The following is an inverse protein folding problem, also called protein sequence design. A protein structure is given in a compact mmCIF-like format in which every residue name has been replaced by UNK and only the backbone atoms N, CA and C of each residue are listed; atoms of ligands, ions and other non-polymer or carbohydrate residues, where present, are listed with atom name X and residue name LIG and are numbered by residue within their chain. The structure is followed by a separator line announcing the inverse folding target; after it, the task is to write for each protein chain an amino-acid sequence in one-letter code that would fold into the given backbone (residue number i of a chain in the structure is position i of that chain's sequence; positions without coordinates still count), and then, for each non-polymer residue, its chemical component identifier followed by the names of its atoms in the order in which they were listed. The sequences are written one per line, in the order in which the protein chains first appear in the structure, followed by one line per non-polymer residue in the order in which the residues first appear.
data_IF_555173159622
#
_entry.id   IF_555173159622
#
_cell.length_a   1.000
_cell.length_b   1.000
_cell.length_c   1.000
_cell.angle_alpha   90.00
_cell.angle_beta   90.00
_cell.angle_gamma   90.00
#
_symmetry.space_group_name_H-M   'P 1'
#
loop_
_entity.id
_entity.type
_entity.pdbx_description
1 polymer ?
#
# COMPACT_ATOMS: atom_id res chain seq x y z
N UNK A 1 1.85 -10.08 24.89
CA UNK A 1 2.54 -9.78 24.11
C UNK A 1 4.29 -9.81 24.74
N UNK A 2 4.52 -8.95 25.79
CA UNK A 2 5.56 -9.52 26.13
C UNK A 2 6.57 -10.03 25.83
N UNK A 3 6.03 -11.36 26.27
CA UNK A 3 7.20 -12.78 26.03
C UNK A 3 7.73 -12.69 24.51
N UNK A 4 6.64 -12.65 23.54
CA UNK A 4 6.85 -12.81 21.66
C UNK A 4 7.84 -10.89 21.52
N UNK A 5 7.85 -10.26 22.38
CA UNK A 5 8.45 -9.01 21.60
C UNK A 5 9.92 -9.36 22.49
N UNK A 6 10.13 -10.08 23.50
CA UNK A 6 11.47 -10.05 23.86
C UNK A 6 12.08 -11.00 23.47
N UNK A 7 11.92 -12.52 22.84
CA UNK A 7 12.17 -13.64 22.16
C UNK A 7 12.35 -12.76 20.50
N UNK A 8 11.38 -12.15 20.17
CA UNK A 8 12.18 -11.62 18.56
C UNK A 8 13.50 -10.35 18.70
N UNK A 9 13.40 -9.89 19.59
CA UNK A 9 14.07 -8.55 19.99
C UNK A 9 15.70 -9.24 20.53
N UNK A 10 15.80 -10.42 20.18
CA UNK A 10 16.60 -11.20 20.92
C UNK A 10 18.45 -11.30 20.42
N UNK A 11 18.08 -10.53 18.77
CA UNK A 11 19.48 -10.59 17.98
C UNK A 11 20.27 -9.17 18.02
N UNK A 12 21.20 -9.27 17.38
CA UNK A 12 21.98 -7.73 17.88
C UNK A 12 21.22 -7.08 16.22
N UNK A 13 20.96 -7.76 15.43
CA UNK A 13 20.76 -6.55 14.41
C UNK A 13 19.18 -6.42 14.59
N UNK A 14 18.46 -7.03 15.83
CA UNK A 14 17.24 -6.50 15.99
C UNK A 14 17.68 -4.69 16.85
N UNK A 15 18.31 -4.89 17.70
CA UNK A 15 18.98 -3.81 18.56
C UNK A 15 19.19 -2.64 17.49
N UNK A 16 19.87 -2.63 16.68
CA UNK A 16 20.33 -1.94 15.02
C UNK A 16 19.18 -1.47 14.74
N UNK A 17 17.79 -2.12 14.14
CA UNK A 17 16.42 -2.17 13.59
C UNK A 17 16.01 -0.99 14.85
N UNK A 18 15.36 -1.63 16.20
CA UNK A 18 15.36 -0.51 16.89
C UNK A 18 15.71 0.86 17.55
N UNK A 19 17.12 0.97 17.21
CA UNK A 19 18.03 2.20 16.95
C UNK A 19 17.32 2.86 16.05
N UNK A 20 18.01 2.26 14.15
CA UNK A 20 17.22 3.28 13.84
C UNK A 20 15.99 3.75 13.85
N UNK A 21 15.16 3.21 14.27
CA UNK A 21 13.63 3.57 14.20
C UNK A 21 13.56 4.68 15.35
N UNK A 22 13.86 4.53 16.53
CA UNK A 22 13.94 5.84 17.65
C UNK A 22 14.34 6.64 16.80
N UNK A 23 15.65 6.87 16.37
CA UNK A 23 17.12 7.90 15.88
C UNK A 23 15.28 8.77 14.83
N UNK A 24 15.18 8.15 14.13
CA UNK A 24 14.16 8.48 12.93
C UNK A 24 12.82 9.33 13.84
N UNK A 25 12.30 8.70 14.88
CA UNK A 25 11.45 9.13 15.50
C UNK A 25 11.94 10.54 16.22
N UNK A 26 13.23 10.52 16.77
CA UNK A 26 13.99 11.33 17.47
C UNK A 26 14.22 12.73 16.72
N UNK A 27 14.76 12.28 15.32
CA UNK A 27 14.69 13.40 14.00
C UNK A 27 13.93 13.84 13.96
N UNK A 28 12.70 13.19 13.69
CA UNK A 28 11.02 13.80 13.44
C UNK A 28 10.66 15.25 14.91
N UNK A 29 11.12 14.68 15.97
CA UNK A 29 10.59 15.64 16.73
C UNK A 29 11.74 17.33 17.18
N UNK A 30 13.14 16.90 16.05
CA UNK A 30 13.84 17.91 16.61
C UNK A 30 13.59 18.62 15.21
N UNK A 31 13.20 18.31 13.78
CA UNK A 31 13.18 18.43 12.29
C UNK A 31 11.79 18.36 12.00
N UNK A 32 10.90 18.34 12.13
CA UNK A 32 9.67 18.21 11.91
C UNK A 32 9.56 18.09 10.08
N UNK A 33 9.08 17.15 9.53
CA UNK A 33 8.52 17.24 8.18
C UNK A 33 7.30 16.23 7.87
N UNK A 34 7.17 17.20 6.74
CA UNK A 34 5.70 16.40 6.56
C UNK A 34 6.03 16.36 4.91
N UNK A 35 5.28 15.35 4.47
CA UNK A 35 4.68 15.48 3.29
C UNK A 35 3.59 16.16 2.96
N UNK A 36 3.11 16.04 1.48
CA UNK A 36 2.28 16.59 0.92
C UNK A 36 0.92 15.83 1.28
N UNK A 37 0.65 14.87 1.19
CA UNK A 37 -0.60 14.12 1.90
C UNK A 37 -0.59 14.09 2.89
N UNK A 38 0.18 14.72 3.79
CA UNK A 38 0.51 15.10 5.52
C UNK A 38 -0.57 15.98 5.53
N UNK A 39 -0.44 17.02 4.71
CA UNK A 39 -1.78 18.42 4.85
C UNK A 39 -3.12 18.13 3.94
N UNK A 40 -3.15 17.44 3.03
CA UNK A 40 -4.59 16.61 2.49
C UNK A 40 -4.82 15.64 3.98
N UNK A 41 -4.80 15.54 4.62
CA UNK A 41 -5.17 14.49 5.86
C UNK A 41 -5.43 15.57 6.72
N UNK A 42 -4.64 16.27 7.11
CA UNK A 42 -5.26 17.61 8.60
C UNK A 42 -6.14 18.59 7.56
N UNK A 43 -6.21 18.77 6.40
CA UNK A 43 -7.39 19.30 5.62
C UNK A 43 -8.53 18.71 5.61
N UNK A 44 -8.77 17.20 5.28
CA UNK A 44 -9.60 16.00 5.85
C UNK A 44 -10.78 16.23 6.91
N UNK A 45 -9.96 16.49 7.91
CA UNK A 45 -10.31 16.50 9.08
C UNK A 45 -11.13 17.81 9.35
N UNK A 46 -10.84 19.44 9.14
CA UNK A 46 -11.51 20.17 9.18
C UNK A 46 -13.15 20.28 8.54
N UNK A 47 -12.84 19.33 6.92
CA UNK A 47 -14.44 18.96 6.48
C UNK A 47 -15.07 18.14 7.00
N UNK A 48 -14.27 17.07 7.48
CA UNK A 48 -15.41 16.00 8.19
C UNK A 48 -16.01 16.64 9.39
N UNK A 49 -15.27 17.57 10.48
CA UNK A 49 -15.88 17.88 11.75
C UNK A 49 -16.37 19.04 11.90
N UNK A 50 -16.06 20.22 10.59
CA UNK A 50 -16.67 21.69 10.44
C UNK A 50 -16.87 21.89 9.41
N UNK A 51 -17.93 21.56 9.20
CA UNK A 51 -19.14 21.49 7.65
C UNK A 51 -19.31 23.06 7.55
N UNK A 52 -19.60 24.11 8.54
CA UNK A 52 -19.23 25.63 8.75
C UNK A 52 -17.77 26.32 7.61
N UNK A 53 -16.90 25.90 8.43
CA UNK A 53 -16.20 26.61 7.34
C UNK A 53 -15.92 25.96 6.03
N UNK A 54 -16.84 25.25 5.98
CA UNK A 54 -16.38 24.81 4.14
C UNK A 54 -17.21 26.16 3.06
N UNK A 55 -18.71 26.65 3.90
CA UNK A 55 -19.42 27.64 3.15
C UNK A 55 -18.68 28.97 3.05
N UNK A 56 -17.06 29.12 3.52
CA UNK A 56 -16.01 30.29 3.59
C UNK A 56 -14.99 30.57 2.86
N UNK A 57 -14.71 29.17 2.00
CA UNK A 57 -13.78 28.87 1.36
C UNK A 57 -13.79 28.05 0.48
N UNK A 58 -14.00 29.16 -1.03
CA UNK A 58 -13.71 29.06 -2.42
C UNK A 58 -12.82 28.02 -2.94
N UNK A 59 -11.92 27.98 -2.12
CA UNK A 59 -10.55 26.89 -2.92
C UNK A 59 -10.35 25.55 -1.56
N UNK A 60 -11.23 25.46 -0.81
CA UNK A 60 -11.11 24.55 0.00
C UNK A 60 -12.22 23.50 -0.17
N UNK A 61 -13.52 24.38 -1.06
CA UNK A 61 -14.73 23.39 -0.91
C UNK A 61 -14.64 22.12 -1.93
N UNK A 62 -14.35 21.60 -2.17
CA UNK A 62 -14.03 20.93 -3.48
C UNK A 62 -14.30 19.20 -3.02
N UNK A 63 -16.01 18.58 -3.09
CA UNK A 63 -16.30 17.69 -3.00
C UNK A 63 -15.11 16.44 -3.19
N UNK A 64 -14.30 16.82 -4.08
CA UNK A 64 -12.77 15.68 -4.65
C UNK A 64 -11.91 16.12 -3.90
N UNK A 65 -11.51 16.79 -3.47
CA UNK A 65 -10.61 17.02 -2.67
C UNK A 65 -10.51 16.64 -1.04
N UNK A 66 -11.92 16.68 -0.54
CA UNK A 66 -12.48 16.70 0.73
C UNK A 66 -12.46 15.08 1.17
N UNK A 67 -12.87 14.58 -0.05
CA UNK A 67 -13.31 13.15 -0.06
C UNK A 67 -12.39 12.70 -0.72
N UNK A 68 -10.87 12.68 -1.17
CA UNK A 68 -9.63 12.38 -1.68
C UNK A 68 -9.43 11.21 -0.76
N UNK A 69 -9.36 11.76 0.78
CA UNK A 69 -8.72 10.75 1.90
C UNK A 69 -9.78 9.85 2.31
N UNK A 70 -9.80 8.86 2.84
CA UNK A 70 -10.99 7.89 3.44
C UNK A 70 -11.19 9.08 4.95
N UNK A 71 -11.83 8.56 5.59
CA UNK A 71 -12.26 8.91 6.66
C UNK A 71 -11.37 8.17 8.31
N UNK A 72 -10.94 6.88 8.23
CA UNK A 72 -10.39 6.60 9.21
C UNK A 72 -8.93 7.42 9.73
N UNK A 73 -8.04 7.85 9.08
CA UNK A 73 -6.78 8.15 9.19
C UNK A 73 -6.67 9.18 9.65
N UNK A 74 -7.50 10.46 8.50
CA UNK A 74 -7.80 12.08 9.66
C UNK A 74 -8.46 11.66 10.68
N UNK A 75 -9.60 11.02 11.15
CA UNK A 75 -10.00 10.57 12.71
C UNK A 75 -8.65 10.74 13.44
N UNK A 76 -8.06 9.21 13.82
CA UNK A 76 -6.46 9.11 14.31
C UNK A 76 -5.82 10.54 14.40
N UNK A 77 -5.85 10.95 13.27
CA UNK A 77 -4.75 12.23 13.25
C UNK A 77 -5.38 13.32 14.20
N UNK A 78 -6.40 13.15 13.97
CA UNK A 78 -7.63 14.13 14.86
C UNK A 78 -7.66 14.12 16.67
N UNK A 79 -7.64 12.58 16.59
CA UNK A 79 -8.05 12.24 18.19
C UNK A 79 -6.50 12.13 18.64
N UNK A 80 -5.28 11.68 17.86
CA UNK A 80 -4.02 11.43 18.76
C UNK A 80 -3.25 12.96 18.19
N UNK A 81 -3.45 13.42 17.72
CA UNK A 81 -2.33 14.45 16.85
C UNK A 81 -1.11 14.53 16.76
N UNK A 82 -0.44 14.81 15.97
CA UNK A 82 0.88 14.77 15.49
C UNK A 82 2.02 13.70 16.18
N UNK A 83 1.73 14.47 17.45
CA UNK A 83 3.17 13.22 18.75
C UNK A 83 2.18 12.00 18.63
N UNK A 84 0.68 11.64 19.22
CA UNK A 84 0.25 10.49 19.06
C UNK A 84 0.01 9.66 17.79
N UNK A 85 0.17 10.03 16.83
CA UNK A 85 0.48 10.14 15.55
C UNK A 85 2.00 9.12 15.45
N UNK A 86 2.95 10.10 15.50
CA UNK A 86 4.17 9.87 15.62
C UNK A 86 4.72 8.13 16.97
N UNK A 87 4.11 8.34 17.53
CA UNK A 87 4.38 7.34 18.70
C UNK A 87 3.61 5.97 18.10
N UNK A 88 2.19 5.95 17.73
CA UNK A 88 1.63 5.35 17.09
C UNK A 88 2.11 4.56 15.91
N UNK A 89 2.77 5.31 15.17
CA UNK A 89 3.72 4.82 14.01
C UNK A 89 5.15 4.01 14.44
N UNK A 90 5.85 4.56 15.32
CA UNK A 90 7.19 4.24 16.20
C UNK A 90 6.76 2.56 16.73
N UNK A 91 5.04 2.78 17.45
CA UNK A 91 5.08 1.28 18.03
C UNK A 91 4.65 0.48 16.61
N UNK A 92 4.19 1.12 15.94
CA UNK A 92 3.68 -0.16 14.87
C UNK A 92 4.95 -0.51 13.92
N UNK A 93 6.01 0.18 13.57
CA UNK A 93 6.84 -0.07 13.17
C UNK A 93 8.07 -1.24 14.15
N UNK A 94 8.12 -0.98 15.50
CA UNK A 94 8.16 -2.18 16.56
C UNK A 94 7.42 -3.38 16.51
N UNK A 95 6.19 -3.38 16.57
CA UNK A 95 5.58 -4.42 16.71
C UNK A 95 5.26 -5.64 15.03
N UNK A 96 5.29 -4.92 14.41
CA UNK A 96 5.37 -5.56 12.86
C UNK A 96 6.31 -6.79 12.80
N UNK A 97 7.57 -6.91 12.82
CA UNK A 97 8.30 -7.53 13.23
C UNK A 97 7.94 -9.09 14.35
N UNK A 98 7.57 -8.45 15.55
CA UNK A 98 6.95 -9.09 16.07
C UNK A 98 5.59 -9.95 15.86
N UNK A 99 4.80 -9.43 15.21
CA UNK A 99 3.63 -10.27 14.44
C UNK A 99 3.71 -10.85 13.41
N UNK A 100 5.02 -10.60 12.59
CA UNK A 100 5.44 -11.98 11.33
C UNK A 100 6.37 -12.61 12.01
N UNK A 101 7.12 -12.32 13.21
CA UNK A 101 7.65 -13.58 14.13
C UNK A 101 6.64 -14.87 14.53
N UNK A 102 5.61 -14.21 15.04
CA UNK A 102 4.64 -14.87 15.87
C UNK A 102 4.15 -16.37 14.69
N UNK A 103 4.00 -15.29 13.30
CA UNK A 103 3.10 -16.22 12.61
C UNK A 103 4.31 -17.44 12.17
N UNK A 104 5.73 -17.53 11.73
CA UNK A 104 6.59 -18.01 11.59
C UNK A 104 6.70 -19.20 12.65
N UNK A 105 6.58 -18.88 14.08
CA UNK A 105 7.10 -19.76 14.96
C UNK A 105 5.77 -20.94 15.18
N UNK A 106 4.45 -20.15 14.94
CA UNK A 106 2.75 -20.94 14.71
C UNK A 106 3.69 -21.86 13.70
N UNK A 107 4.19 -22.09 12.87
CA UNK A 107 4.76 -22.95 11.03
C UNK A 107 5.39 -23.78 11.89
N UNK A 108 6.04 -23.83 12.65
CA UNK A 108 7.57 -24.40 13.45
C UNK A 108 8.99 -23.82 12.85
N UNK A 109 8.53 -22.81 12.24
CA UNK A 109 9.86 -22.01 11.76
C UNK A 109 10.36 -21.48 13.32
N UNK A 110 11.62 -21.52 13.42
CA UNK A 110 12.58 -20.94 14.14
C UNK A 110 13.17 -20.16 13.48
N UNK A 111 13.04 -18.25 14.17
CA UNK A 111 13.56 -17.40 13.47
C UNK A 111 15.09 -17.44 13.74
N UNK A 112 15.63 -17.86 13.25
CA UNK A 112 17.13 -18.01 13.75
C UNK A 112 17.67 -16.76 12.68
N UNK A 113 17.69 -15.24 12.98
CA UNK A 113 17.88 -14.79 11.80
C UNK A 113 18.21 -13.56 11.90
N UNK A 114 19.69 -13.60 11.41
CA UNK A 114 20.28 -12.84 10.29
C UNK A 114 19.25 -12.01 9.40
N UNK A 115 18.90 -13.23 8.68
CA UNK A 115 18.41 -13.04 7.57
C UNK A 115 16.59 -12.09 7.70
N UNK A 116 16.38 -12.64 9.00
CA UNK A 116 15.04 -11.65 9.09
C UNK A 116 15.27 -10.43 9.27
N UNK A 117 16.15 -9.82 10.21
CA UNK A 117 16.20 -8.56 10.56
C UNK A 117 17.08 -7.75 9.55
N UNK A 118 18.20 -8.71 8.37
CA UNK A 118 18.54 -7.60 6.45
C UNK A 118 17.48 -7.22 5.94
N UNK A 119 16.44 -8.42 5.78
CA UNK A 119 15.05 -8.50 5.40
C UNK A 119 14.83 -6.94 5.88
N UNK A 120 14.67 -6.79 6.95
CA UNK A 120 13.48 -5.56 7.90
C UNK A 120 14.41 -4.53 8.17
N UNK A 121 15.76 -4.73 7.97
CA UNK A 121 16.73 -3.43 8.03
C UNK A 121 17.33 -2.74 6.75
N UNK A 122 16.84 -3.88 5.44
CA UNK A 122 17.18 -3.21 4.19
C UNK A 122 16.14 -2.68 3.62
N UNK A 123 15.09 -2.15 4.45
CA UNK A 123 14.17 -0.88 3.70
C UNK A 123 13.82 0.24 4.21
N UNK A 124 14.31 1.08 3.90
CA UNK A 124 14.81 2.42 4.40
C UNK A 124 13.27 3.55 4.67
N UNK A 125 12.69 2.93 3.82
CA UNK A 125 10.85 3.59 4.30
C UNK A 125 10.09 2.87 5.78
N UNK A 126 10.50 1.82 6.06
CA UNK A 126 10.58 1.54 7.52
C UNK A 126 10.71 2.83 8.57
N UNK A 127 11.43 3.26 8.53
CA UNK A 127 12.39 4.39 9.07
C UNK A 127 11.98 5.16 9.06
N UNK A 128 11.36 5.71 7.90
CA UNK A 128 10.84 6.84 7.65
C UNK A 128 9.71 6.75 7.76
N UNK A 129 8.70 6.02 7.55
CA UNK A 129 7.33 6.04 7.70
C UNK A 129 6.80 5.50 8.83
N UNK A 130 7.87 5.53 9.93
CA UNK A 130 7.70 5.56 11.65
C UNK A 130 8.07 6.74 11.83
N UNK A 131 8.83 7.43 11.40
CA UNK A 131 8.47 9.15 11.81
C UNK A 131 7.74 10.00 11.17
N UNK A 132 7.26 10.13 9.62
CA UNK A 132 6.05 10.71 9.10
C UNK A 132 5.16 10.39 9.35
N UNK A 133 4.26 11.58 9.98
CA UNK A 133 2.91 11.59 10.19
C UNK A 133 2.22 11.07 8.66
N UNK A 134 2.20 9.61 8.87
CA UNK A 134 1.91 9.10 7.57
C UNK A 134 1.19 7.49 7.97
N UNK A 135 0.09 7.19 7.07
CA UNK A 135 -0.52 5.98 7.86
C UNK A 135 -0.18 4.78 7.39
N UNK A 136 1.13 4.59 6.72
CA UNK A 136 1.98 3.43 6.23
C UNK A 136 2.11 2.81 6.98
N UNK A 137 2.85 2.86 8.44
CA UNK A 137 3.31 1.84 9.64
C UNK A 137 2.02 1.67 9.85
N UNK A 138 1.18 2.29 10.20
CA UNK A 138 -0.57 1.96 11.25
C UNK A 138 -0.86 0.67 9.90
N UNK A 139 -0.74 0.99 8.79
CA UNK A 139 -1.51 0.01 7.69
C UNK A 139 -0.60 -0.96 7.65
N UNK A 140 0.98 -1.40 7.73
CA UNK A 140 1.48 -2.23 7.89
C UNK A 140 1.09 -2.97 9.40
N UNK A 141 1.13 -2.61 10.57
CA UNK A 141 1.20 -3.61 11.64
C UNK A 141 -0.62 -3.84 11.29
N UNK A 142 -1.66 -3.59 11.02
CA UNK A 142 -2.61 -3.50 10.83
C UNK A 142 -3.04 -4.82 9.72
N UNK A 143 -2.29 -4.90 8.50
CA UNK A 143 -1.71 -6.15 7.48
C UNK A 143 -1.13 -7.22 7.95
N UNK A 144 -0.27 -7.23 9.22
CA UNK A 144 0.38 -8.42 9.70
C UNK A 144 -0.83 -8.60 10.56
N UNK A 145 -1.68 -7.80 11.17
CA UNK A 145 -2.80 -8.53 12.38
C UNK A 145 -3.31 -9.22 11.34
N UNK A 146 -4.12 -8.62 10.63
CA UNK A 146 -4.90 -9.11 9.61
C UNK A 146 -4.87 -10.57 9.63
N UNK A 147 -3.91 -10.91 8.63
CA UNK A 147 -3.08 -12.06 7.81
C UNK A 147 -3.02 -13.23 9.32
N UNK A 148 -2.51 -12.81 10.52
CA UNK A 148 -2.24 -13.45 11.87
C UNK A 148 -3.75 -14.01 12.17
N UNK A 149 -4.52 -12.90 12.33
CA UNK A 149 -6.18 -13.77 12.61
C UNK A 149 -7.14 -14.17 11.39
N UNK A 150 -6.57 -14.10 10.04
CA UNK A 150 -6.72 -15.00 8.94
C UNK A 150 -6.13 -16.66 9.34
N UNK A 151 -5.07 -16.73 9.58
CA UNK A 151 -4.60 -18.22 10.19
C UNK A 151 -5.14 -18.43 11.20
N UNK A 152 -5.11 -17.81 12.27
CA UNK A 152 -6.06 -18.24 13.24
C UNK A 152 -7.57 -18.29 13.12
N UNK A 153 -7.81 -18.41 12.25
CA UNK A 153 -9.22 -18.47 11.82
C UNK A 153 -10.69 -17.47 12.64
N UNK A 154 -9.71 -16.32 13.45
CA UNK A 154 -10.48 -15.16 13.71
C UNK A 154 -11.60 -14.75 13.12
N UNK A 155 -12.56 -14.70 12.30
CA UNK A 155 -13.46 -14.42 11.19
C UNK A 155 -14.00 -12.64 11.68
N UNK A 156 -14.06 -12.81 12.54
CA UNK A 156 -14.78 -11.28 13.13
C UNK A 156 -13.36 -10.59 12.95
N UNK A 157 -12.23 -10.77 13.60
CA UNK A 157 -10.72 -9.95 13.85
C UNK A 157 -10.48 -9.64 12.32
N UNK A 158 -10.79 -10.81 11.51
CA UNK A 158 -9.90 -10.35 9.85
C UNK A 158 -11.10 -9.63 9.92
N UNK A 159 -12.11 -9.76 9.63
CA UNK A 159 -12.87 -8.89 8.77
C UNK A 159 -13.30 -7.51 9.19
N UNK A 160 -13.15 -6.92 10.44
CA UNK A 160 -13.00 -5.95 11.67
C UNK A 160 -11.58 -4.86 10.91
N UNK A 161 -10.46 -5.99 11.12
CA UNK A 161 -9.12 -5.27 10.67
C UNK A 161 -8.94 -4.53 9.18
N UNK A 162 -9.45 -5.96 8.53
CA UNK A 162 -9.42 -5.47 6.86
C UNK A 162 -10.57 -4.10 6.85
N UNK A 163 -11.40 -3.90 7.38
CA UNK A 163 -12.78 -2.73 7.47
C UNK A 163 -11.77 -1.32 7.48
N UNK A 164 -10.79 -1.67 9.13
CA UNK A 164 -9.99 -0.72 9.19
C UNK A 164 -9.00 -0.06 8.57
N UNK A 165 -8.30 -1.09 7.77
CA UNK A 165 -7.26 -1.12 6.73
C UNK A 165 -8.46 -0.29 5.77
N UNK A 166 -9.35 -0.64 5.06
CA UNK A 166 -9.98 0.00 3.99
C UNK A 166 -10.71 1.65 4.61
N UNK A 167 -11.02 1.28 6.00
CA UNK A 167 -10.91 3.29 6.20
C UNK A 167 -9.79 4.23 6.10
N UNK A 168 -8.93 3.46 6.80
CA UNK A 168 -7.61 3.87 6.57
C UNK A 168 -6.77 4.48 5.08
N UNK A 169 -7.04 3.51 4.12
CA UNK A 169 -6.28 3.22 3.01
C UNK A 169 -7.52 2.45 1.94
N UNK A 170 -8.11 3.11 1.24
CA UNK A 170 -9.11 2.36 0.11
C UNK A 170 -8.37 1.29 -0.34
N UNK A 171 -7.32 1.84 -1.32
CA UNK A 171 -6.59 0.79 -1.94
C UNK A 171 -6.86 -0.90 -1.02
N UNK A 172 -6.70 -1.34 0.47
CA UNK A 172 -7.00 -2.63 0.57
C UNK A 172 -8.29 -3.14 0.06
N UNK A 173 -9.26 -2.28 -0.61
CA UNK A 173 -10.78 -3.45 -1.03
C UNK A 173 -10.13 -4.22 -2.14
N UNK A 174 -8.73 -4.14 -2.33
CA UNK A 174 -7.97 -5.39 -3.18
C UNK A 174 -7.95 -6.19 -2.90
N UNK A 175 -8.13 -6.78 -1.34
CA UNK A 175 -7.93 -7.91 -0.37
C UNK A 175 -9.24 -8.70 -0.25
N UNK A 176 -10.48 -7.80 -0.42
CA UNK A 176 -11.49 -8.53 -0.61
C UNK A 176 -11.56 -9.71 -1.70
N UNK A 177 -11.15 -9.32 -3.01
CA UNK A 177 -11.04 -10.11 -3.92
C UNK A 177 -10.68 -11.43 -4.17
N UNK A 178 -9.95 -11.86 -3.13
CA UNK A 178 -9.24 -13.45 -3.25
C UNK A 178 -9.89 -13.94 -2.29
N UNK A 179 -10.59 -13.15 -0.78
CA UNK A 179 -11.21 -13.90 -0.07
C UNK A 179 -12.68 -14.30 -0.87
N UNK A 180 -13.51 -13.49 -1.59
CA UNK A 180 -14.54 -13.46 -1.91
C UNK A 180 -14.41 -15.09 -3.41
N UNK A 181 -13.39 -14.89 -4.02
CA UNK A 181 -13.01 -15.84 -4.66
C UNK A 181 -13.09 -17.76 -3.56
N UNK A 182 -12.45 -17.22 -2.59
CA UNK A 182 -12.18 -18.23 -1.52
C UNK A 182 -13.50 -18.93 -1.29
N UNK A 183 -14.64 -17.76 -0.93
CA UNK A 183 -15.70 -18.36 -0.05
C UNK A 183 -16.72 -19.14 -1.44
N UNK A 184 -16.55 -18.22 -2.81
CA UNK A 184 -17.45 -18.66 -3.65
C UNK A 184 -17.11 -20.14 -4.01
N UNK A 185 -15.99 -20.44 -4.05
CA UNK A 185 -15.60 -21.58 -4.52
C UNK A 185 -15.93 -22.70 -3.22
N UNK A 186 -16.17 -22.41 -1.92
CA UNK A 186 -17.03 -23.28 -0.99
C UNK A 186 -18.10 -23.26 -0.87
N UNK A 187 -18.88 -22.32 -1.92
CA UNK A 187 -20.52 -22.85 -2.25
C UNK A 187 -20.60 -23.49 -3.69
N UNK A 188 -19.58 -23.86 -3.53
CA UNK A 188 -19.77 -25.18 -5.04
C UNK A 188 -19.45 -24.39 -6.08
N UNK A 189 -19.09 -23.62 -6.19
CA UNK A 189 -18.50 -22.60 -7.83
C UNK A 189 -17.31 -23.04 -8.45
N UNK A 190 -17.18 -24.66 -8.25
CA UNK A 190 -15.84 -25.37 -8.62
C UNK A 190 -15.86 -25.60 -10.05
N UNK A 191 -17.31 -25.26 -10.96
CA UNK A 191 -17.31 -25.92 -12.25
C UNK A 191 -16.37 -24.92 -13.09
N UNK A 192 -16.47 -23.80 -12.73
CA UNK A 192 -15.57 -22.71 -13.63
C UNK A 192 -14.03 -22.24 -13.69
N UNK A 193 -13.15 -22.63 -13.07
CA UNK A 193 -12.51 -22.67 -12.32
C UNK A 193 -11.09 -23.56 -13.07
N UNK A 194 -9.99 -23.03 -13.55
CA UNK A 194 -8.86 -23.25 -14.32
C UNK A 194 -7.93 -23.47 -13.03
N UNK A 195 -8.15 -23.60 -11.64
CA UNK A 195 -7.62 -23.47 -10.99
C UNK A 195 -7.97 -24.42 -9.68
N UNK A 196 -8.37 -25.63 -10.22
CA UNK A 196 -8.78 -26.85 -9.20
C UNK A 196 -7.72 -27.48 -8.49
N UNK A 197 -6.17 -27.46 -8.90
CA UNK A 197 -5.29 -27.79 -8.19
C UNK A 197 -5.18 -26.94 -7.07
N UNK A 198 -4.94 -25.45 -7.20
CA UNK A 198 -5.09 -23.79 -6.58
C UNK A 198 -6.03 -24.24 -4.91
N UNK A 199 -7.30 -24.37 -5.97
CA UNK A 199 -8.39 -24.80 -4.91
C UNK A 199 -8.51 -25.64 -3.60
N UNK A 200 -7.98 -26.90 -4.12
CA UNK A 200 -8.12 -28.06 -2.85
C UNK A 200 -7.14 -27.66 -2.31
N UNK A 201 -5.94 -27.02 -2.54
CA UNK A 201 -5.04 -26.81 -1.25
C UNK A 201 -4.70 -25.99 -0.54
N UNK A 202 -6.17 -24.49 -1.24
CA UNK A 202 -6.49 -23.21 -0.33
C UNK A 202 -7.77 -23.95 0.48
N UNK A 203 -8.72 -24.98 0.25
CA UNK A 203 -9.73 -25.08 1.05
C UNK A 203 -8.93 -25.26 2.18
N UNK A 204 -8.44 -25.98 2.70
CA UNK A 204 -7.76 -26.76 4.13
C UNK A 204 -7.27 -25.09 4.77
N UNK A 205 -7.09 -24.51 4.12
CA UNK A 205 -6.33 -22.77 5.27
C UNK A 205 -7.40 -22.36 5.30
N UNK A 206 -8.62 -22.17 4.22
CA UNK A 206 -9.79 -21.48 4.48
C UNK A 206 -11.11 -22.42 4.97
N UNK A 207 -10.62 -23.37 5.55
CA UNK A 207 -11.68 -24.21 6.19
C UNK A 207 -12.26 -23.60 7.53
N UNK A 208 -12.93 -23.17 7.69
CA UNK A 208 -13.68 -22.06 9.03
C UNK A 208 -13.61 -20.96 8.62
N UNK A 209 -13.37 -20.33 7.77
CA UNK A 209 -13.70 -18.90 6.89
C UNK A 209 -15.27 -19.09 6.88
N UNK A 210 -16.04 -17.67 7.51
CA UNK A 210 -17.18 -17.46 7.44
C UNK A 210 -17.37 -16.28 6.71
N UNK A 211 -18.67 -16.09 6.49
CA UNK A 211 -19.24 -14.47 5.88
C UNK A 211 -18.21 -13.49 6.52
N UNK A 212 -18.20 -13.47 7.90
CA UNK A 212 -18.04 -12.08 8.62
C UNK A 212 -16.88 -11.36 7.61
N UNK A 213 -15.65 -12.28 7.41
CA UNK A 213 -14.69 -11.64 6.52
C UNK A 213 -14.90 -10.88 5.64
N UNK A 214 -15.80 -11.15 5.00
CA UNK A 214 -16.31 -10.19 3.98
C UNK A 214 -17.65 -9.18 4.54
N UNK A 215 -18.68 -9.56 4.98
CA UNK A 215 -19.71 -8.89 5.54
C UNK A 215 -19.59 -7.76 6.14
N UNK A 216 -18.54 -7.33 7.40
CA UNK A 216 -17.93 -6.55 8.07
C UNK A 216 -16.77 -5.44 7.26
N UNK A 217 -16.41 -6.25 6.20
CA UNK A 217 -15.22 -4.65 5.46
C UNK A 217 -16.44 -4.05 4.71
N UNK A 218 -17.43 -5.09 3.64
CA UNK A 218 -18.47 -4.18 3.59
C UNK A 218 -19.41 -2.94 3.67
N UNK A 219 -19.58 -3.76 5.31
CA UNK A 219 -20.39 -2.90 6.12
C UNK A 219 -19.57 -1.84 6.15
N UNK A 220 -17.84 -1.34 6.68
CA UNK A 220 -17.57 -0.38 6.58
C UNK A 220 -17.42 0.77 5.27
N UNK A 221 -17.15 0.34 4.12
CA UNK A 221 -17.49 0.52 3.03
C UNK A 221 -18.97 1.46 2.72
N UNK A 222 -19.74 0.70 3.15
CA UNK A 222 -20.91 1.11 3.06
C UNK A 222 -21.26 2.83 4.03
N UNK A 223 -20.75 2.36 5.33
CA UNK A 223 -20.51 3.18 6.33
C UNK A 223 -19.88 4.57 5.26
N UNK A 224 -18.90 4.24 4.72
CA UNK A 224 -17.93 6.14 4.21
C UNK A 224 -18.98 6.05 3.16
N UNK A 225 -19.38 5.44 2.39
CA UNK A 225 -20.41 5.30 1.53
C UNK A 225 -21.59 6.24 1.93
N UNK A 226 -22.43 6.12 2.73
CA UNK A 226 -23.55 7.19 3.19
C UNK A 226 -22.72 7.85 4.20
N UNK A 227 -22.47 8.31 4.48
CA UNK A 227 -21.55 9.28 4.98
C UNK A 227 -20.95 10.36 3.90
N UNK A 228 -20.86 9.73 2.78
CA UNK A 228 -20.08 10.78 2.20
C UNK A 228 -21.39 11.36 0.86
N UNK A 229 -22.49 10.34 1.26
CA UNK A 229 -23.67 10.79 0.30
C UNK A 229 -24.47 11.83 1.15
N UNK A 230 -24.73 11.66 2.49
CA UNK A 230 -25.18 12.71 3.68
C UNK A 230 -24.89 13.65 3.54
N UNK A 231 -23.25 13.99 3.26
CA UNK A 231 -22.55 15.35 3.46
C UNK A 231 -22.49 15.88 2.17
N UNK A 232 -22.49 15.38 0.97
CA UNK A 232 -22.13 15.41 -0.63
C UNK A 232 -22.91 15.20 -1.42
N UNK A 233 -23.56 14.59 -1.32
CA UNK A 233 -25.03 13.84 -2.20
C UNK A 233 -24.01 12.95 -3.20
N UNK A 234 -22.90 12.24 -2.76
CA UNK A 234 -22.14 11.32 -3.47
C UNK A 234 -22.12 9.55 -2.93
N UNK A 235 -22.01 9.37 -3.48
CA UNK A 235 -21.86 7.58 -2.73
C UNK A 235 -20.61 7.37 -3.31
N UNK A 236 -19.41 7.07 -2.57
CA UNK A 236 -18.38 6.53 -3.06
C UNK A 236 -17.26 6.34 -1.88
N UNK A 237 -16.55 5.25 -1.69
CA UNK A 237 -15.71 5.16 -0.73
C UNK A 237 -14.73 6.49 -0.46
N UNK A 238 -13.94 6.96 -1.91
CA UNK A 238 -12.68 7.80 -1.65
C UNK A 238 -12.50 8.25 -2.85
N UNK A 239 -12.98 9.61 -3.85
CA UNK A 239 -12.30 10.55 -4.68
C UNK A 239 -11.08 10.07 -5.23
N UNK A 240 -9.80 9.12 -4.33
CA UNK A 240 -8.63 9.45 -4.91
C UNK A 240 -8.52 8.20 -6.00
N UNK A 241 -9.08 7.38 -6.35
CA UNK A 241 -9.41 6.31 -7.24
C UNK A 241 -10.07 6.97 -8.41
N UNK A 242 -10.43 8.29 -8.90
CA UNK A 242 -11.35 9.01 -9.57
C UNK A 242 -9.72 9.84 -10.23
N UNK A 243 -9.21 10.61 -8.90
CA UNK A 243 -8.25 11.85 -9.21
C UNK A 243 -6.99 10.83 -10.15
N UNK A 244 -6.76 9.68 -9.44
CA UNK A 244 -5.26 8.81 -10.13
C UNK A 244 -5.65 8.47 -10.95
N UNK A 245 -7.00 7.86 -11.87
CA UNK A 245 -7.21 6.93 -12.72
C UNK A 245 -7.51 8.32 -13.81
N UNK A 246 -7.51 9.78 -13.45
CA UNK A 246 -7.87 10.77 -14.97
C UNK A 246 -6.38 10.91 -14.89
N UNK A 247 -5.25 11.89 -13.74
CA UNK A 247 -4.71 12.59 -13.91
C UNK A 247 -3.10 11.75 -13.62
N UNK A 248 -3.02 10.79 -13.50
CA UNK A 248 -1.82 9.82 -13.57
C UNK A 248 -1.91 8.59 -14.71
N UNK A 249 -3.00 7.53 -14.10
CA UNK A 249 -3.10 6.75 -15.31
C UNK A 249 -3.59 7.06 -16.63
N UNK A 250 -4.09 7.58 -16.99
CA UNK A 250 -5.03 8.34 -17.82
C UNK A 250 -4.08 8.91 -18.42
N UNK A 251 -3.35 9.57 -18.15
CA UNK A 251 -2.63 10.88 -18.66
C UNK A 251 -0.97 10.05 -19.70
N UNK A 252 -0.70 9.26 -18.65
CA UNK A 252 0.23 8.21 -18.74
C UNK A 252 0.17 7.47 -19.76
N UNK A 253 -0.94 6.95 -20.17
CA UNK A 253 -1.24 6.09 -21.13
C UNK A 253 -1.70 7.07 -22.64
N UNK A 254 -2.07 8.24 -22.54
CA UNK A 254 -2.14 9.25 -23.68
C UNK A 254 -0.45 8.98 -24.26
N UNK A 255 0.43 9.81 -23.00
CA UNK A 255 1.69 10.11 -23.54
C UNK A 255 2.17 8.60 -24.17
N UNK A 256 2.19 7.62 -23.65
CA UNK A 256 2.77 6.25 -24.21
C UNK A 256 1.86 5.88 -25.61
N UNK A 257 1.52 6.24 -25.73
CA UNK A 257 0.15 5.58 -26.91
C UNK A 257 -0.02 6.70 -28.34
N UNK A 258 0.15 8.10 -27.76
CA UNK A 258 0.25 9.07 -29.20
C UNK A 258 1.01 10.28 -28.70
N UNK A 259 2.05 10.60 -27.48
CA UNK A 259 3.07 10.73 -27.56
C UNK A 259 2.70 12.28 -26.45
N UNK A 260 3.81 12.97 -25.73
CA UNK A 260 3.35 13.41 -24.11
C UNK A 260 2.24 14.99 -25.09
N UNK A 261 2.84 15.51 -25.74
CA UNK A 261 2.16 16.77 -26.92
C UNK A 261 0.83 16.52 -27.02
N UNK A 262 0.34 15.35 -27.70
CA UNK A 262 -0.85 15.08 -27.71
C UNK A 262 -1.71 14.98 -26.44
N UNK A 263 -0.92 14.50 -25.14
CA UNK A 263 -1.75 13.73 -24.07
C UNK A 263 -1.78 15.47 -23.13
N UNK A 264 -0.55 16.42 -23.52
CA UNK A 264 -0.82 17.68 -22.37
C UNK A 264 -2.13 18.66 -23.62
N UNK A 265 -2.03 18.67 -24.93
CA UNK A 265 -2.77 19.66 -25.58
C UNK A 265 -4.62 19.00 -25.06
N UNK A 266 -4.76 17.15 -24.99
CA UNK A 266 -6.17 17.05 -24.59
C UNK A 266 -6.49 17.34 -23.12
N UNK A 267 -5.62 17.31 -22.23
CA UNK A 267 -5.43 17.60 -21.13
C UNK A 267 -6.02 19.52 -20.82
N UNK A 268 -5.35 20.28 -21.66
CA UNK A 268 -5.52 21.13 -21.80
C UNK A 268 -7.25 21.79 -22.33
N UNK A 269 -7.59 20.94 -23.06
CA UNK A 269 -8.81 21.34 -23.74
C UNK A 269 -9.63 20.81 -22.71
N UNK A 270 -9.50 19.63 -22.29
CA UNK A 270 -10.34 19.16 -20.66
C UNK A 270 -10.11 20.10 -19.94
N UNK A 271 -9.47 20.61 -19.37
CA UNK A 271 -9.26 21.13 -17.69
C UNK A 271 -10.01 22.55 -18.44
N UNK A 272 -9.95 23.18 -19.31
CA UNK A 272 -11.34 24.53 -19.94
C UNK A 272 -12.78 23.56 -19.83
N UNK A 273 -12.88 23.19 -20.33
CA UNK A 273 -14.44 22.22 -19.98
C UNK A 273 -14.65 21.69 -18.25
N UNK A 274 -13.62 21.35 -17.25
CA UNK A 274 -13.95 20.90 -15.73
C UNK A 274 -14.11 22.16 -15.46
N UNK A 275 -13.05 23.39 -15.56
CA UNK A 275 -13.05 24.46 -15.03
C UNK A 275 -13.90 25.34 -15.12
N UNK A 276 -15.39 24.81 -15.92
CA UNK A 276 -16.58 25.67 -16.55
C UNK A 276 -17.96 25.03 -15.30
N UNK A 277 -17.44 23.41 -14.37
CA UNK A 277 -17.86 23.18 -13.48
C UNK A 277 -17.63 23.56 -12.24
N UNK A 278 -18.53 23.44 -11.24
CA UNK A 278 -18.32 23.61 -10.02
C UNK A 278 -17.69 22.98 -9.46
N UNK A 279 -16.63 22.84 -8.36
CA UNK A 279 -16.12 21.80 -7.57
C UNK A 279 -16.65 21.30 -7.10
N UNK A 280 -18.19 21.24 -6.39
CA UNK A 280 -18.82 20.89 -5.69
C UNK A 280 -20.15 20.11 -6.59
N UNK A 281 -20.09 19.83 -7.81
CA UNK A 281 -20.66 19.73 -9.51
C UNK A 281 -20.30 17.88 -9.18
N UNK A 282 -21.45 17.03 -8.68
CA UNK A 282 -20.97 15.51 -8.55
C UNK A 282 -20.79 14.90 -10.01
N UNK A 283 -21.35 15.68 -11.10
CA UNK A 283 -21.07 15.19 -12.19
C UNK A 283 -19.35 15.98 -12.95
N UNK A 284 -19.19 16.38 -12.74
CA UNK A 284 -17.52 16.64 -12.34
C UNK A 284 -16.83 15.39 -12.53
N UNK A 285 -17.08 14.32 -10.85
CA UNK A 285 -16.15 13.53 -10.89
C UNK A 285 -16.54 12.11 -11.56
N UNK A 286 -18.22 12.06 -12.73
CA UNK A 286 -18.41 11.58 -13.56
C UNK A 286 -17.77 11.44 -14.48
N UNK A 287 -17.58 12.75 -15.21
CA UNK A 287 -16.69 13.12 -16.31
C UNK A 287 -15.21 13.05 -16.62
N UNK A 288 -14.73 12.92 -15.23
CA UNK A 288 -13.28 12.37 -14.93
C UNK A 288 -13.37 10.70 -15.53
N UNK A 289 -14.40 10.19 -14.70
CA UNK A 289 -14.36 8.62 -14.90
C UNK A 289 -14.53 8.69 -16.17
N UNK A 290 -15.85 8.98 -16.97
CA UNK A 290 -15.79 8.88 -18.58
C UNK A 290 -14.99 9.10 -19.08
N UNK A 291 -13.87 10.26 -19.42
CA UNK A 291 -12.82 10.43 -20.00
C UNK A 291 -11.97 9.25 -19.81
N UNK A 292 -11.00 8.60 -18.45
CA UNK A 292 -10.29 7.66 -17.90
C UNK A 292 -10.94 6.19 -18.34
N UNK A 293 -12.21 6.52 -18.56
CA UNK A 293 -12.53 5.08 -18.60
C UNK A 293 -12.77 4.87 -20.26
N UNK A 294 -13.11 5.74 -21.48
CA UNK A 294 -12.82 5.94 -22.63
C UNK A 294 -11.01 5.53 -23.23
N UNK A 295 -10.57 6.08 -22.10
CA UNK A 295 -8.59 5.88 -23.03
C UNK A 295 -8.45 4.61 -22.35
N UNK A 296 -9.26 4.26 -21.39
CA UNK A 296 -8.61 2.56 -20.89
C UNK A 296 -9.29 1.39 -21.72
N UNK A 297 -10.60 1.85 -23.06
CA UNK A 297 -11.25 1.27 -24.06
C UNK A 297 -10.09 1.03 -25.33
N UNK A 298 -9.96 2.66 -24.88
CA UNK A 298 -9.10 2.83 -26.34
C UNK A 298 -7.84 2.26 -26.32
N UNK A 299 -6.98 1.85 -25.40
CA UNK A 299 -5.86 2.07 -25.09
C UNK A 299 -5.43 0.45 -23.85
N UNK A 300 -6.15 -0.75 -23.71
CA UNK A 300 -6.63 -1.68 -23.21
C UNK A 300 -4.89 -2.40 -23.06
N UNK A 301 -3.98 -2.68 -23.86
CA UNK A 301 -2.52 -3.09 -23.50
C UNK A 301 -1.88 -1.50 -23.22
N UNK A 302 -1.80 -0.75 -23.44
CA UNK A 302 -0.96 0.03 -22.74
C UNK A 302 -1.17 0.20 -21.32
N UNK A 303 -2.43 0.32 -20.70
CA UNK A 303 -2.94 0.49 -19.47
C UNK A 303 -2.45 -1.13 -18.73
N UNK A 304 -2.55 -1.82 -19.50
CA UNK A 304 -1.94 -3.12 -18.79
C UNK A 304 -0.11 -3.05 -18.74
N UNK A 305 0.99 -3.09 -19.80
CA UNK A 305 1.97 -2.84 -20.05
C UNK A 305 2.42 -1.58 -18.77
N UNK A 306 1.52 -0.25 -18.77
CA UNK A 306 1.91 0.74 -17.78
C UNK A 306 1.85 -0.15 -16.09
N UNK A 307 0.44 -0.38 -15.79
CA UNK A 307 0.71 -1.36 -14.53
C UNK A 307 1.68 -2.40 -14.12
N UNK A 308 2.05 -3.00 -15.31
CA UNK A 308 3.08 -3.89 -15.10
C UNK A 308 4.39 -3.18 -14.81
N UNK A 309 4.90 -2.33 -15.22
CA UNK A 309 5.96 -1.53 -15.56
C UNK A 309 6.00 -0.88 -14.10
N UNK A 310 4.87 -0.29 -13.56
CA UNK A 310 4.66 0.41 -12.37
C UNK A 310 4.40 -0.31 -11.01
N UNK A 311 3.85 -1.73 -11.32
CA UNK A 311 4.59 -2.78 -10.38
C UNK A 311 5.86 -3.26 -10.17
N UNK A 312 6.42 -3.48 -11.21
CA UNK A 312 7.89 -3.16 -11.39
C UNK A 312 9.10 -2.51 -10.22
N UNK A 313 8.06 -0.94 -10.76
CA UNK A 313 8.87 -0.09 -10.32
C UNK A 313 8.99 -0.12 -8.60
N UNK A 314 7.21 -0.41 -8.23
CA UNK A 314 7.06 -0.07 -6.48
C UNK A 314 8.16 -1.41 -6.25
N UNK A 315 8.30 -1.90 -6.75
CA UNK A 315 9.84 -2.94 -6.06
C UNK A 315 10.72 -2.39 -6.60
N UNK A 316 11.18 -1.39 -7.08
CA UNK A 316 13.04 -1.40 -7.73
C UNK A 316 12.87 -0.09 -6.97
N UNK A 317 11.92 0.72 -6.59
CA UNK A 317 12.15 2.01 -6.00
C UNK A 317 12.75 2.37 -5.10
N UNK A 318 13.96 2.78 -4.93
CA UNK A 318 14.52 3.04 -3.18
C UNK A 318 13.65 3.90 -2.58
N UNK A 319 12.59 4.75 -2.80
CA UNK A 319 12.42 5.87 -1.71
C UNK A 319 13.04 6.78 -2.28
N UNK A 320 13.45 7.35 -3.57
CA UNK A 320 14.36 8.75 -3.13
C UNK A 320 13.31 9.79 -2.58
N UNK A 321 11.99 9.78 -2.99
CA UNK A 321 11.26 11.04 -3.13
C UNK A 321 11.01 11.08 -1.53
N UNK A 322 10.95 10.20 -0.88
CA UNK A 322 10.54 10.08 0.72
C UNK A 322 11.88 10.40 1.62
N UNK A 323 13.22 9.57 1.06
CA UNK A 323 13.70 9.95 1.70
C UNK A 323 14.45 11.77 1.70
N UNK A 324 14.56 12.72 0.35
CA UNK A 324 14.73 13.82 -0.02
C UNK A 324 13.94 14.49 1.16
N UNK A 325 12.45 14.12 0.96
CA UNK A 325 11.70 15.11 2.31
C UNK A 325 12.53 14.53 3.41
N UNK A 326 12.56 13.43 4.03
CA UNK A 326 13.03 13.12 4.97
C UNK A 326 14.20 13.63 5.79
N UNK A 327 15.25 13.54 4.73
CA UNK A 327 16.67 14.12 5.27
C UNK A 327 16.91 15.82 4.78
N UNK A 328 15.48 16.31 4.24
CA UNK A 328 16.19 17.21 3.61
C UNK A 328 16.51 17.84 3.01
N UNK A 329 17.01 16.87 1.34
CA UNK A 329 17.58 17.04 0.55
C UNK A 329 16.96 17.78 -0.30
N UNK A 330 18.26 18.56 -1.38
CA UNK A 330 17.65 19.49 -2.44
C UNK A 330 16.34 18.33 -3.16
N UNK A 331 15.09 19.33 -3.66
CA UNK A 331 14.46 18.46 -4.86
C UNK A 331 15.21 18.50 -6.08
N UNK A 332 15.27 17.38 -6.32
CA UNK A 332 15.78 16.73 -7.81
C UNK A 332 14.91 16.37 -9.14
N UNK A 333 14.49 16.66 -10.13
CA UNK A 333 13.85 15.98 -10.49
C UNK A 333 13.95 14.59 -11.50
N UNK A 334 12.71 13.62 -11.51
CA UNK A 334 13.34 12.52 -11.76
C UNK A 334 14.10 11.98 -11.62
N UNK A 335 14.33 9.98 -11.76
CA UNK A 335 14.85 9.12 -11.48
C UNK A 335 16.49 9.69 -11.98
N UNK A 336 16.33 9.77 -13.29
CA UNK A 336 17.82 10.25 -14.07
C UNK A 336 17.87 11.75 -14.57
N UNK A 337 17.43 12.40 -13.78
CA UNK A 337 17.02 13.94 -13.99
C UNK A 337 16.58 14.45 -15.69
N UNK A 338 16.36 13.30 -16.30
CA UNK A 338 15.80 12.96 -17.60
C UNK A 338 14.49 13.94 -17.89
N UNK A 339 14.27 15.09 -17.86
CA UNK A 339 13.09 15.25 -18.05
C UNK A 339 13.32 16.27 -18.55
N UNK A 340 12.21 16.28 -20.45
CA UNK A 340 11.97 17.33 -21.12
C UNK A 340 13.27 18.62 -21.39
N UNK A 341 14.01 18.90 -21.84
CA UNK A 341 14.81 20.24 -22.48
C UNK A 341 14.41 21.33 -22.11
N UNK A 342 14.34 21.33 -20.57
CA UNK A 342 14.41 22.67 -19.99
C UNK A 342 15.07 22.63 -18.48
N UNK A 343 16.37 22.78 -18.78
CA UNK A 343 17.19 23.68 -17.92
C UNK A 343 17.22 22.89 -16.04
N UNK A 344 18.35 23.13 -15.97
CA UNK A 344 18.98 23.21 -14.65
C UNK A 344 19.14 21.55 -14.00
N UNK A 345 20.19 21.29 -14.36
CA UNK A 345 20.70 19.77 -14.20
C UNK A 345 21.11 20.31 -12.84
N UNK A 346 20.62 19.89 -11.87
CA UNK A 346 20.64 20.25 -10.37
C UNK A 346 22.00 19.24 -10.09
N UNK A 347 22.90 19.39 -10.36
CA UNK A 347 23.67 17.53 -10.13
C UNK A 347 23.86 17.41 -8.66
N UNK A 348 23.12 15.99 -8.82
CA UNK A 348 22.83 15.43 -7.61
C UNK A 348 23.51 15.27 -7.15
N UNK A 349 24.09 15.99 -5.63
CA UNK A 349 25.25 15.50 -4.38
C UNK A 349 25.57 14.07 -4.92
N UNK A 350 26.38 13.30 -4.53
CA UNK A 350 27.29 11.97 -4.30
C UNK A 350 26.70 11.69 -3.12
N UNK A 351 25.94 12.08 -2.12
CA UNK A 351 25.30 10.65 -0.80
C UNK A 351 23.60 10.58 -1.44
N UNK A 352 23.04 11.22 -2.19
CA UNK A 352 21.83 10.97 -2.96
C UNK A 352 21.89 9.70 -3.71
N UNK A 353 23.07 9.50 -4.84
CA UNK A 353 23.70 8.85 -5.56
C UNK A 353 24.31 7.51 -4.70
N UNK A 354 24.61 7.46 -4.03
CA UNK A 354 25.02 6.50 -3.07
C UNK A 354 23.65 6.20 -2.40
N UNK A 355 22.72 6.55 -1.58
CA UNK A 355 21.57 5.91 -1.83
C UNK A 355 20.54 5.35 -2.38
N UNK A 356 20.78 5.66 -3.70
CA UNK A 356 20.10 5.61 -4.87
C UNK A 356 20.49 4.09 -5.00
N UNK A 357 21.86 3.91 -5.21
CA UNK A 357 22.44 2.80 -5.68
C UNK A 357 22.75 1.75 -4.71
N UNK A 358 22.56 2.32 -3.49
CA UNK A 358 22.57 0.97 -2.56
C UNK A 358 21.08 0.19 -2.26
N UNK A 359 20.30 1.04 -1.92
CA UNK A 359 18.87 0.84 -1.94
C UNK A 359 18.08 0.24 -3.09
N UNK A 360 18.36 0.98 -4.24
CA UNK A 360 18.05 -0.35 -5.55
C UNK A 360 18.71 -1.70 -5.76
N UNK A 361 19.47 -2.16 -5.50
CA UNK A 361 20.34 -2.94 -5.48
C UNK A 361 19.82 -4.06 -4.31
N UNK A 362 19.47 -3.37 -3.11
CA UNK A 362 18.97 -4.00 -1.82
C UNK A 362 17.22 -4.22 -2.38
N UNK A 363 16.70 -3.52 -3.17
CA UNK A 363 15.21 -4.11 -3.32
C UNK A 363 15.43 -4.91 -4.41
N UNK A 364 16.54 -4.57 -5.46
CA UNK A 364 16.48 -5.91 -6.33
C UNK A 364 16.77 -7.05 -6.04
N UNK A 365 17.88 -7.29 -4.84
CA UNK A 365 17.93 -9.02 -4.23
C UNK A 365 17.06 -9.02 -3.66
N UNK A 366 16.10 -8.29 -2.70
CA UNK A 366 14.97 -8.73 -2.26
C UNK A 366 14.12 -9.43 -2.94
N UNK A 367 13.82 -8.76 -4.43
CA UNK A 367 12.50 -9.09 -5.44
C UNK A 367 12.98 -10.20 -6.17
N UNK A 368 14.27 -10.01 -6.06
CA UNK A 368 14.78 -11.56 -7.24
C UNK A 368 14.68 -12.53 -5.67
N UNK A 369 14.66 -12.71 -4.45
CA UNK A 369 14.71 -13.45 -3.93
C UNK A 369 12.95 -14.01 -3.39
N UNK A 370 12.32 -13.02 -3.36
CA UNK A 370 10.90 -13.43 -3.95
C UNK A 370 10.14 -13.92 -4.70
N UNK A 371 10.89 -13.93 -5.94
CA UNK A 371 10.27 -14.33 -7.35
C UNK A 371 10.89 -15.88 -6.97
N UNK A 372 11.86 -16.19 -6.96
CA UNK A 372 12.79 -16.83 -6.59
C UNK A 372 12.03 -18.11 -5.32
N UNK A 373 11.84 -17.49 -4.49
CA UNK A 373 10.99 -17.96 -3.75
C UNK A 373 9.46 -18.70 -4.30
N UNK A 374 8.91 -17.74 -4.93
CA UNK A 374 7.59 -17.74 -5.68
C UNK A 374 7.00 -18.97 -6.42
N UNK A 375 8.41 -18.68 -7.80
CA UNK A 375 8.71 -19.66 -8.40
C UNK A 375 8.59 -21.37 -8.12
N UNK A 376 9.52 -21.59 -6.96
CA UNK A 376 9.71 -22.40 -6.23
C UNK A 376 8.37 -23.29 -5.07
N UNK A 377 7.92 -22.37 -4.30
CA UNK A 377 6.52 -22.39 -3.77
C UNK A 377 5.49 -23.11 -4.85
N UNK A 378 5.61 -22.56 -6.05
CA UNK A 378 4.42 -22.99 -7.34
C UNK A 378 4.70 -24.47 -7.78
N UNK A 379 6.18 -24.82 -7.78
CA UNK A 379 6.76 -26.14 -8.52
C UNK A 379 6.28 -27.40 -7.39
N UNK A 380 6.74 -27.05 -6.25
CA UNK A 380 6.52 -28.22 -5.31
C UNK A 380 5.30 -28.59 -5.53
N UNK A 381 3.94 -27.92 -5.61
CA UNK A 381 2.52 -28.45 -5.87
C UNK A 381 2.09 -28.97 -4.48
N UNK A 382 2.91 -28.97 -3.66
CA UNK A 382 1.98 -29.74 -2.42
C UNK A 382 0.84 -28.96 -1.53
N UNK A 383 -0.02 -29.24 -1.41
CA UNK A 383 -1.26 -28.86 -0.56
C UNK A 383 -0.35 -27.97 0.38
N UNK A 384 0.89 -28.03 1.13
CA UNK A 384 1.15 -27.52 3.02
C UNK A 384 1.52 -26.04 2.11
N UNK A 385 1.52 -25.98 1.27
CA UNK A 385 2.36 -24.33 0.45
C UNK A 385 1.31 -23.34 0.36
N UNK A 386 -0.26 -23.49 0.48
CA UNK A 386 -1.25 -22.87 0.86
C UNK A 386 -0.98 -21.41 1.19
N UNK A 387 -0.52 -21.43 2.43
CA UNK A 387 -0.58 -20.28 3.46
C UNK A 387 0.70 -19.45 2.60
N UNK A 388 1.52 -19.75 1.51
CA UNK A 388 2.29 -18.91 0.96
C UNK A 388 1.73 -18.37 -0.36
N UNK A 389 0.76 -19.08 -1.04
CA UNK A 389 0.21 -18.75 -2.36
C UNK A 389 -0.67 -17.60 -2.06
N UNK A 390 -1.42 -17.68 -1.05
CA UNK A 390 -2.68 -16.65 -0.77
C UNK A 390 -2.20 -15.38 -0.38
N UNK A 391 -0.85 -15.33 -0.01
CA UNK A 391 -0.55 -13.78 0.85
C UNK A 391 0.12 -13.16 -0.58
N UNK A 392 1.07 -14.36 -1.37
CA UNK A 392 1.63 -13.69 -2.39
C UNK A 392 0.88 -13.20 -3.53
N UNK A 393 -0.48 -13.97 -3.72
CA UNK A 393 -1.46 -13.35 -4.66
C UNK A 393 -2.11 -11.88 -4.58
N UNK A 394 -2.33 -11.69 -2.66
CA UNK A 394 -2.44 -10.43 -2.48
C UNK A 394 -1.36 -9.07 -2.81
N UNK A 395 -0.22 -10.11 -2.58
CA UNK A 395 0.80 -8.84 -2.93
C UNK A 395 0.98 -8.36 -4.44
N UNK A 396 1.04 -9.67 -5.02
CA UNK A 396 0.49 -9.26 -6.97
C UNK A 396 -0.61 -8.32 -7.06
N UNK A 397 -1.97 -8.93 -6.53
CA UNK A 397 -3.30 -7.88 -6.49
C UNK A 397 -2.94 -6.53 -6.47
N UNK A 398 -2.10 -6.07 -5.09
CA UNK A 398 -2.23 -4.99 -4.52
C UNK A 398 -1.33 -4.42 -5.17
N UNK A 399 -0.11 -4.93 -5.91
CA UNK A 399 0.50 -4.00 -6.60
C UNK A 399 0.11 -3.58 -8.21
N UNK A 400 -0.10 -4.74 -8.39
CA UNK A 400 -1.07 -4.57 -9.53
C UNK A 400 -2.01 -3.35 -9.66
N UNK A 401 -2.79 -3.30 -8.92
CA UNK A 401 -3.78 -2.00 -8.62
C UNK A 401 -3.27 -1.00 -8.25
N UNK A 402 -1.94 -0.64 -7.39
CA UNK A 402 -1.27 0.42 -7.85
C UNK A 402 -1.20 1.33 -8.91
N UNK A 403 -1.20 0.41 -9.99
CA UNK A 403 -1.16 0.99 -11.50
C UNK A 403 0.47 1.38 -11.69
N UNK A 404 0.25 2.92 -12.32
CA UNK A 404 1.27 3.79 -12.71
C UNK A 404 2.31 4.43 -12.13
N UNK A 405 1.73 4.56 -10.67
CA UNK A 405 2.11 5.62 -9.77
C UNK A 405 3.48 4.82 -9.09
N UNK A 406 3.04 3.25 -9.06
CA UNK A 406 4.51 2.32 -8.75
C UNK A 406 5.53 3.15 -8.16
N UNK A 407 4.98 3.82 -6.79
CA UNK A 407 6.18 4.19 -5.86
C UNK A 407 6.39 2.99 -4.77
N UNK A 408 7.78 3.21 -4.28
CA UNK A 408 8.27 2.37 -3.32
C UNK A 408 7.56 2.51 -1.59
N UNK A 409 6.67 3.60 -1.85
CA UNK A 409 5.98 3.49 -0.08
C UNK A 409 5.17 2.89 -0.02
N UNK A 410 4.35 1.92 -0.94
CA UNK A 410 3.13 1.64 -1.31
C UNK A 410 3.56 0.20 -1.02
N UNK A 411 5.49 -0.19 -0.48
CA UNK A 411 5.63 -1.75 -0.23
C UNK A 411 5.10 -1.76 1.22
N UNK A 412 5.48 -0.40 1.98
CA UNK A 412 5.67 -0.62 3.69
C UNK A 412 4.11 -1.22 3.88
N UNK A 413 2.51 -1.34 3.62
CA UNK A 413 2.23 -1.84 4.53
C UNK A 413 1.91 -3.23 4.01
N UNK A 414 2.13 -3.93 2.67
CA UNK A 414 2.29 -4.90 2.51
C UNK A 414 3.54 -5.93 3.09
N UNK A 415 4.59 -5.43 3.64
CA UNK A 415 6.19 -5.58 4.08
C UNK A 415 5.99 -6.99 4.82
N UNK A 416 4.93 -6.83 5.63
CA UNK A 416 4.94 -7.84 6.63
C UNK A 416 4.65 -9.41 5.69
N UNK A 417 3.65 -9.46 4.81
CA UNK A 417 3.23 -10.22 3.63
C UNK A 417 4.33 -11.05 3.02
N UNK A 418 5.01 -9.91 2.53
CA UNK A 418 6.93 -10.29 2.13
C UNK A 418 7.57 -10.71 2.72
N UNK A 419 7.93 -10.21 3.64
CA UNK A 419 8.78 -11.02 4.71
C UNK A 419 8.30 -12.33 5.14
N UNK A 420 7.19 -12.55 5.60
CA UNK A 420 6.50 -14.03 5.67
C UNK A 420 6.53 -14.49 4.71
N UNK A 421 6.32 -14.50 3.31
CA UNK A 421 6.21 -15.46 2.01
C UNK A 421 8.12 -15.30 1.85
N UNK A 422 9.05 -14.77 2.06
CA UNK A 422 10.39 -15.26 1.84
C UNK A 422 11.15 -15.75 2.93
N UNK A 423 11.19 -15.61 4.74
CA UNK A 423 11.36 -16.31 5.42
C UNK A 423 11.01 -17.55 5.83
N UNK A 424 9.53 -18.06 5.26
CA UNK A 424 8.57 -19.22 5.24
C UNK A 424 9.60 -20.12 4.01
N UNK A 425 9.26 -19.31 3.03
CA UNK A 425 9.30 -19.86 1.77
C UNK A 425 11.51 -20.69 1.53
N UNK A 426 12.13 -19.56 2.00
CA UNK A 426 13.33 -20.65 2.09
C UNK A 426 13.47 -21.25 3.25
N UNK A 427 12.49 -21.28 4.61
CA UNK A 427 12.75 -22.50 5.15
C UNK A 427 12.18 -23.88 4.51
N UNK A 428 11.11 -23.59 4.19
CA UNK A 428 10.29 -25.24 3.33
C UNK A 428 11.24 -25.70 2.17
N UNK A 429 12.02 -24.93 1.11
CA UNK A 429 12.71 -25.10 0.17
C UNK A 429 14.09 -25.95 0.73
N UNK A 430 14.58 -25.19 1.86
CA UNK A 430 16.16 -26.11 2.63
C UNK A 430 15.26 -27.47 2.89
N UNK A 431 14.07 -27.84 3.62
CA UNK A 431 13.42 -29.24 4.07
C UNK A 431 13.59 -30.09 3.00
N UNK A 432 13.29 -29.48 1.75
CA UNK A 432 12.83 -30.49 0.99
C UNK A 432 14.48 -30.78 0.03
N UNK A 433 15.29 -29.80 0.35
CA UNK A 433 16.85 -30.69 -0.04
C UNK A 433 17.31 -31.20 0.86
N UNK A 434 16.50 -31.50 1.68
CA UNK A 434 17.33 -32.60 3.03
C UNK A 434 16.67 -33.69 3.38
N UNK A 435 15.44 -33.68 2.06
CA UNK A 435 14.78 -35.10 2.17
C UNK A 435 15.02 -35.50 0.67
#
# INVERSE_FOLDING_TARGET
MVIPLIKTYKFPLSWLYLALILAAGIQQLWHPKELMDTAEYKDAILYIFNSDTLKLDPHLGRWMYVTRRTLGFPFLVNLLGDTGILLTSLLAAIFSPVVISMLLEQKGIKIKNVWFWLFWISQPLQFFYAALPMPEMICQLLVGLWFLFLLQKQNFLTGLTLGVLILIKPIFIVFLLPLIIVLLLKLGFRKFIFFQRFIRSTSQLFEGLNFNVIVIPIGFIFFIGLFNHSKWGVFHLSSISTTNFYEYNRYQALSEAEGGEFADSLYELESIQLNQMSDFDPEKGELLRAFSTATLWDYPLVFMKMHLKGMLQMFMDPGRYDAMVFFGWPQTKGFLGLKNGHDDVVSRPIYEWIYIVIFAMLNLIKFVILVWVSIKILKIGSNQHVHLVFPLCIVIMYAFAIGSVGTARYLVPIYPLMAYIVNYGISAVRSINQS
#
